data_IF_870210982822
#
_entry.id   IF_870210982822
#
_cell.length_a   1.000
_cell.length_b   1.000
_cell.length_c   1.000
_cell.angle_alpha   90.00
_cell.angle_beta   90.00
_cell.angle_gamma   90.00
#
_symmetry.space_group_name_H-M   'P 1'
#
loop_
_entity.id
_entity.type
_entity.pdbx_description
1 polymer ?
#
# COMPACT_ATOMS: atom_id res chain seq x y z
N UNK A 1 -14.86 -4.47 -5.49
CA UNK A 1 -15.48 -3.70 -4.78
C UNK A 1 -14.09 -3.39 -3.77
N UNK A 2 -14.36 -2.42 -3.22
CA UNK A 2 -13.45 -1.94 -1.90
C UNK A 2 -13.94 -2.43 -0.94
N UNK A 3 -12.67 -2.82 -0.01
CA UNK A 3 -13.19 -3.27 1.36
C UNK A 3 -13.78 -2.65 2.34
N UNK A 4 -14.69 -2.72 3.79
CA UNK A 4 -15.49 -2.33 4.03
C UNK A 4 -14.56 -1.80 5.76
N UNK A 5 -14.84 -0.09 5.77
CA UNK A 5 -14.38 0.40 6.38
C UNK A 5 -15.28 1.55 6.86
N UNK A 6 -14.96 2.36 8.20
CA UNK A 6 -15.75 2.54 9.04
C UNK A 6 -14.83 3.79 9.41
N UNK A 7 -13.41 3.96 9.59
CA UNK A 7 -12.44 5.25 9.09
C UNK A 7 -12.52 5.94 8.02
N UNK A 8 -12.21 7.14 8.30
CA UNK A 8 -11.62 8.49 7.48
C UNK A 8 -10.78 7.72 5.92
N UNK A 9 -11.29 7.26 4.69
CA UNK A 9 -10.81 6.76 3.89
C UNK A 9 -9.50 7.02 3.40
N UNK A 10 -9.44 8.87 3.30
CA UNK A 10 -7.86 9.52 3.04
C UNK A 10 -6.83 9.35 4.30
N UNK A 11 -7.45 8.61 5.15
CA UNK A 11 -6.32 8.40 6.28
C UNK A 11 -5.91 6.68 5.88
N UNK A 12 -6.70 5.98 5.61
CA UNK A 12 -6.00 4.54 5.33
C UNK A 12 -5.24 4.74 3.91
N UNK A 13 -5.63 5.80 3.16
CA UNK A 13 -5.24 5.72 2.50
C UNK A 13 -2.96 6.48 2.37
N UNK A 14 -3.65 7.64 2.83
CA UNK A 14 -2.13 8.15 3.74
C UNK A 14 -1.37 7.41 4.39
N UNK A 15 -1.97 6.34 5.45
CA UNK A 15 -0.78 5.44 6.06
C UNK A 15 -0.40 4.37 5.32
N UNK A 16 -0.69 3.45 4.10
CA UNK A 16 -0.85 2.64 3.29
C UNK A 16 0.48 3.44 2.01
N UNK A 17 0.05 4.63 2.00
CA UNK A 17 1.43 5.80 0.70
C UNK A 17 2.47 5.81 1.94
N UNK A 18 2.24 5.86 3.22
CA UNK A 18 3.64 5.61 4.04
C UNK A 18 4.58 5.02 4.18
N UNK A 19 3.48 3.88 4.12
CA UNK A 19 4.14 2.58 4.36
C UNK A 19 4.68 1.83 3.32
N UNK A 20 3.68 2.35 1.81
CA UNK A 20 4.47 1.89 0.85
C UNK A 20 6.05 2.83 0.19
N UNK A 21 5.76 3.85 0.80
CA UNK A 21 7.22 4.86 0.53
C UNK A 21 8.56 4.14 1.54
N UNK A 22 8.48 2.95 2.45
CA UNK A 22 9.47 2.01 2.90
C UNK A 22 9.65 1.01 2.15
N UNK A 23 9.04 0.67 1.25
CA UNK A 23 9.13 -0.22 0.20
C UNK A 23 10.49 -0.12 -0.56
N UNK A 24 11.26 -1.42 -1.06
CA UNK A 24 12.40 -1.19 -2.14
C UNK A 24 12.07 -1.82 -3.16
N UNK A 25 11.97 -1.19 -4.34
CA UNK A 25 12.07 -1.12 -5.78
C UNK A 25 10.55 -0.82 -6.19
N UNK A 26 10.08 -0.27 -5.56
CA UNK A 26 8.64 0.23 -6.21
C UNK A 26 8.43 0.58 -7.42
N UNK A 27 9.75 1.10 -8.07
CA UNK A 27 9.92 1.90 -9.21
C UNK A 27 9.96 0.61 -10.36
N UNK A 28 10.15 -0.46 -10.25
CA UNK A 28 9.74 -1.64 -11.11
C UNK A 28 8.00 -2.01 -11.44
N UNK A 29 7.71 -1.44 -10.50
CA UNK A 29 5.96 -1.79 -11.11
C UNK A 29 5.82 -0.95 -11.80
N UNK A 30 6.51 0.27 -11.83
CA UNK A 30 5.89 1.77 -12.71
C UNK A 30 6.62 1.34 -14.07
N UNK A 31 7.42 -0.07 -14.12
CA UNK A 31 8.07 0.28 -15.62
C UNK A 31 9.00 0.75 -15.44
N UNK A 32 9.24 1.90 -14.27
CA UNK A 32 10.51 2.84 -14.20
C UNK A 32 11.58 2.55 -13.97
N UNK A 33 12.81 2.87 -14.69
CA UNK A 33 14.23 2.57 -13.67
C UNK A 33 14.08 3.85 -12.77
N UNK A 34 15.64 3.25 -11.77
CA UNK A 34 15.88 4.07 -10.77
C UNK A 34 16.34 5.34 -10.66
N UNK A 35 16.76 5.42 -11.61
CA UNK A 35 16.74 6.76 -12.30
C UNK A 35 16.04 7.97 -12.39
N UNK A 36 14.50 7.53 -13.25
CA UNK A 36 13.96 8.56 -13.20
C UNK A 36 12.85 8.82 -12.35
N UNK A 37 12.72 7.61 -11.69
CA UNK A 37 12.40 7.73 -10.08
C UNK A 37 12.95 8.37 -9.21
N UNK A 38 14.34 8.55 -9.37
CA UNK A 38 15.04 9.84 -8.39
C UNK A 38 15.06 10.81 -8.79
N UNK A 39 14.58 11.13 -10.08
CA UNK A 39 14.49 12.65 -10.94
C UNK A 39 12.50 13.33 -10.17
N UNK A 40 12.19 12.15 -10.09
CA UNK A 40 10.78 12.70 -9.54
C UNK A 40 11.22 13.35 -7.96
N UNK A 41 10.87 14.61 -8.16
CA UNK A 41 10.03 15.41 -6.93
C UNK A 41 9.60 14.29 -5.88
N UNK A 42 9.80 14.83 -4.48
CA UNK A 42 8.76 13.81 -3.73
C UNK A 42 7.76 13.89 -3.82
N UNK A 43 7.19 14.89 -3.82
CA UNK A 43 5.84 14.82 -4.06
C UNK A 43 5.03 14.32 -5.51
N UNK A 44 5.36 14.27 -6.02
CA UNK A 44 5.07 13.23 -7.39
C UNK A 44 5.15 12.31 -7.21
N UNK A 45 6.36 11.53 -6.53
CA UNK A 45 6.69 10.41 -5.77
C UNK A 45 5.26 9.80 -4.72
N UNK A 46 5.25 10.65 -3.77
CA UNK A 46 3.70 10.71 -3.17
C UNK A 46 2.40 10.42 -3.71
N UNK A 47 2.63 11.28 -4.70
CA UNK A 47 0.85 11.51 -5.52
C UNK A 47 0.78 9.74 -6.62
N UNK A 48 1.93 9.50 -7.04
CA UNK A 48 1.90 7.92 -7.43
C UNK A 48 1.44 6.79 -6.55
N UNK A 49 2.03 6.77 -5.53
CA UNK A 49 2.12 6.10 -4.17
C UNK A 49 0.76 6.06 -4.00
N UNK A 50 0.05 7.04 -3.65
CA UNK A 50 -1.36 7.19 -3.31
C UNK A 50 -2.32 6.75 -3.96
N UNK A 51 -1.83 6.92 -5.83
CA UNK A 51 -2.58 5.68 -6.93
C UNK A 51 -2.84 4.62 -6.62
N UNK A 52 -1.58 4.26 -6.10
CA UNK A 52 -1.12 2.42 -6.11
C UNK A 52 -1.45 2.47 -4.90
N UNK A 53 -1.97 3.34 -3.51
CA UNK A 53 -2.62 2.96 -2.33
C UNK A 53 -3.96 2.46 -2.64
N UNK A 54 -4.91 3.51 -3.11
CA UNK A 54 -6.36 3.52 -3.86
C UNK A 54 -6.42 2.44 -4.41
N UNK A 55 -5.46 1.77 -5.66
CA UNK A 55 -6.12 0.52 -6.41
C UNK A 55 -5.03 -0.68 -5.33
N UNK A 56 -4.57 -0.89 -4.31
CA UNK A 56 -4.57 -1.88 -3.78
C UNK A 56 -5.33 -1.71 -2.46
N UNK A 57 -5.98 -0.94 -2.38
CA UNK A 57 -7.36 -0.77 -1.26
C UNK A 57 -8.62 -1.70 -1.94
N UNK A 58 -8.78 -1.17 -3.28
CA UNK A 58 -9.57 -1.43 -4.47
C UNK A 58 -9.22 -3.24 -4.40
N UNK A 59 -8.11 -3.24 -4.74
CA UNK A 59 -7.78 -4.89 -5.25
C UNK A 59 -7.86 -5.83 -4.09
N UNK A 60 -7.18 -5.31 -2.97
CA UNK A 60 -8.08 -6.04 -1.71
C UNK A 60 -9.66 -6.39 -1.17
N UNK A 61 -10.58 -6.06 -1.50
CA UNK A 61 -11.82 -6.22 -1.61
C UNK A 61 -12.16 -7.35 -2.45
N UNK A 62 -11.30 -7.94 -2.95
CA UNK A 62 -11.53 -8.81 -3.60
C UNK A 62 -10.82 -10.03 -3.64
N UNK A 63 -9.56 -9.62 -3.45
CA UNK A 63 -8.24 -10.18 -3.52
C UNK A 63 -7.56 -9.85 -2.22
N UNK A 64 -8.02 -11.26 -1.05
CA UNK A 64 -7.32 -10.54 0.56
C UNK A 64 -6.28 -10.58 0.32
N UNK A 65 -5.35 -10.56 -0.65
CA UNK A 65 -3.85 -10.31 -0.15
C UNK A 65 -2.90 -9.52 -1.57
N UNK A 66 -2.03 -8.83 -1.95
CA UNK A 66 -1.80 -8.18 -3.02
C UNK A 66 -0.06 -8.45 -2.77
N UNK A 67 0.48 -8.77 -3.82
CA UNK A 67 2.16 -9.03 -3.89
C UNK A 67 3.02 -8.01 -4.32
N UNK A 68 4.12 -7.56 -3.99
CA UNK A 68 5.37 -6.91 -4.47
C UNK A 68 6.69 -7.13 -4.19
N UNK A 69 6.77 -7.97 -5.27
CA UNK A 69 7.96 -8.33 -4.53
C UNK A 69 8.17 -9.15 -3.25
N UNK A 70 9.03 -8.89 -2.59
CA UNK A 70 9.14 -9.93 -1.34
C UNK A 70 8.12 -9.24 -0.12
N UNK A 71 7.48 -7.93 -0.37
CA UNK A 71 6.49 -7.59 0.11
C UNK A 71 5.16 -7.91 0.02
N UNK A 72 4.22 -8.11 0.72
CA UNK A 72 3.28 -8.13 0.83
C UNK A 72 1.95 -7.62 1.94
N UNK A 73 1.24 -7.40 1.35
CA UNK A 73 -0.23 -6.83 1.89
C UNK A 73 -1.68 -7.57 2.01
N UNK A 74 -2.05 -7.64 3.14
CA UNK A 74 -2.79 -8.49 3.40
C UNK A 74 -4.22 -8.04 3.92
N UNK A 75 -5.56 -7.98 3.91
CA UNK A 75 -6.75 -7.83 4.71
C UNK A 75 -6.73 -9.02 5.43
N UNK A 76 -6.80 -8.54 6.50
CA UNK A 76 -7.06 -9.51 7.68
C UNK A 76 -8.74 -9.22 8.29
N UNK A 77 -9.65 -9.56 7.96
CA UNK A 77 -10.80 -9.57 8.35
C UNK A 77 -11.27 -10.16 9.75
N UNK A 78 -10.45 -10.89 10.34
CA UNK A 78 -10.72 -10.81 11.89
C UNK A 78 -10.57 -9.42 12.56
N UNK A 79 -9.26 -8.96 12.45
CA UNK A 79 -8.66 -7.87 12.69
C UNK A 79 -9.28 -6.69 11.89
N UNK A 80 -9.86 -7.13 10.99
CA UNK A 80 -10.35 -5.39 10.28
C UNK A 80 -9.15 -5.10 10.07
N UNK A 81 -8.33 -4.98 9.45
CA UNK A 81 -6.94 -4.66 9.12
C UNK A 81 -6.32 -4.80 8.50
N UNK A 82 -5.00 -3.76 7.56
CA UNK A 82 -4.61 -3.95 6.27
C UNK A 82 -3.32 -4.30 6.45
N UNK A 83 -2.69 -5.75 7.20
CA UNK A 83 -1.07 -6.42 7.55
C UNK A 83 -0.44 -5.95 6.41
N UNK A 84 0.98 -5.35 6.43
CA UNK A 84 1.92 -5.28 5.76
C UNK A 84 2.92 -6.29 6.36
N UNK A 85 3.32 -7.00 5.35
CA UNK A 85 4.73 -7.68 5.21
C UNK A 85 5.80 -7.63 4.78
N UNK A 86 7.28 -7.43 5.17
CA UNK A 86 8.31 -7.61 4.48
C UNK A 86 8.94 -8.63 4.60
N UNK A 87 9.75 -9.29 4.19
CA UNK A 87 10.15 -10.80 4.48
C UNK A 87 9.51 -11.81 4.95
N UNK A 88 8.35 -11.92 5.31
CA UNK A 88 7.20 -12.77 6.02
C UNK A 88 7.21 -12.31 7.41
N UNK A 89 7.79 -11.14 8.38
CA UNK A 89 7.64 -10.29 8.93
C UNK A 89 6.43 -8.84 9.33
N UNK A 90 5.66 -9.38 9.80
CA UNK A 90 4.91 -8.30 10.20
C UNK A 90 5.22 -6.86 10.43
N UNK A 91 5.64 -6.00 9.45
CA UNK A 91 6.02 -4.49 9.88
C UNK A 91 5.31 -3.55 10.03
N UNK A 92 3.66 -3.71 9.73
CA UNK A 92 2.71 -2.49 9.93
C UNK A 92 1.35 -3.07 9.83
N UNK A 93 0.18 -2.60 10.44
CA UNK A 93 -1.03 -3.00 10.54
C UNK A 93 -1.73 -2.19 10.81
N UNK A 94 -2.74 -1.49 9.67
CA UNK A 94 -3.97 -0.36 9.33
C UNK A 94 -4.81 -0.90 10.03
N UNK A 95 -5.38 -0.24 11.26
CA UNK A 95 -6.77 -0.17 11.30
C UNK A 95 -8.08 0.19 10.22
N UNK A 96 -8.89 -0.35 10.02
CA UNK A 96 -10.14 0.18 8.80
C UNK A 96 -11.02 0.54 9.43
N UNK A 97 -11.49 0.40 10.68
CA UNK A 97 -12.49 0.91 11.83
C UNK A 97 -11.92 1.63 13.07
N UNK A 98 -12.99 2.65 13.61
CA UNK A 98 -12.32 3.20 14.94
C UNK A 98 -12.66 2.29 15.82
#
# INVERSE_FOLDING_TARGET
MGLKHTREYTQIIDELTKVLESFVNLQELFQMNLKDWTLLSKDNQLEILSTLSDDIFYALGSENEYIIGNQKIKYNEENKSIDIFINEQLKSSISLYI
#
